data_IF_261241889878
#
_entry.id   IF_261241889878
#
_cell.length_a   1.000
_cell.length_b   1.000
_cell.length_c   1.000
_cell.angle_alpha   90.00
_cell.angle_beta   90.00
_cell.angle_gamma   90.00
#
_symmetry.space_group_name_H-M   'P 1'
#
loop_
_entity.id
_entity.type
_entity.pdbx_description
1 polymer ?
#
# COMPACT_ATOMS: atom_id res chain seq x y z
N UNK A 1 43.26 40.16 -17.29
CA UNK A 1 42.63 38.60 -17.42
C UNK A 1 41.89 38.01 -16.47
N UNK A 2 40.58 38.36 -16.65
CA UNK A 2 39.51 37.67 -15.50
C UNK A 2 39.04 36.42 -15.97
N UNK A 3 39.02 35.13 -15.21
CA UNK A 3 38.55 33.68 -16.02
C UNK A 3 37.20 33.81 -15.97
N UNK A 4 36.84 32.98 -17.38
CA UNK A 4 35.78 32.82 -17.72
C UNK A 4 35.46 31.91 -17.45
N UNK A 5 35.88 31.25 -17.22
CA UNK A 5 35.49 29.39 -16.95
C UNK A 5 34.98 28.99 -15.78
N UNK A 6 34.06 28.29 -15.21
CA UNK A 6 33.12 28.28 -14.41
C UNK A 6 32.14 28.38 -13.72
N UNK A 7 31.27 28.97 -14.51
CA UNK A 7 29.76 28.44 -13.87
C UNK A 7 29.30 26.65 -13.67
N UNK A 8 29.40 26.38 -12.57
CA UNK A 8 28.61 25.27 -12.33
C UNK A 8 27.35 25.39 -12.86
N UNK A 9 27.06 24.60 -13.92
CA UNK A 9 25.37 24.68 -14.21
C UNK A 9 24.93 23.96 -13.24
N UNK A 10 24.27 24.52 -12.49
CA UNK A 10 22.91 24.36 -11.53
C UNK A 10 22.48 22.91 -11.98
N UNK A 11 23.11 21.72 -11.02
CA UNK A 11 23.09 20.39 -11.51
C UNK A 11 21.18 20.29 -11.23
N UNK A 12 20.34 20.76 -12.28
CA UNK A 12 18.63 19.98 -11.82
C UNK A 12 18.50 18.99 -11.59
N UNK A 13 17.15 18.42 -10.62
CA UNK A 13 17.20 17.80 -9.87
C UNK A 13 17.21 16.62 -11.05
N UNK A 14 17.25 15.10 -10.49
CA UNK A 14 16.81 14.32 -11.69
C UNK A 14 15.48 14.29 -11.74
N UNK A 15 14.92 14.06 -13.53
CA UNK A 15 13.90 13.84 -13.38
C UNK A 15 12.90 13.60 -12.82
N UNK A 16 11.88 13.71 -12.65
CA UNK A 16 10.57 12.55 -11.54
C UNK A 16 9.69 12.07 -12.48
N UNK A 17 9.38 11.02 -11.81
CA UNK A 17 8.19 10.43 -12.83
C UNK A 17 7.27 11.26 -13.54
N UNK A 18 7.03 12.12 -12.85
CA UNK A 18 6.11 12.80 -13.79
C UNK A 18 6.66 13.71 -14.44
N UNK A 19 7.33 14.42 -14.55
CA UNK A 19 8.25 15.24 -15.55
C UNK A 19 8.54 14.07 -16.97
N UNK A 20 8.76 12.70 -16.35
CA UNK A 20 8.61 11.49 -17.60
C UNK A 20 7.41 11.25 -18.34
N UNK A 21 6.36 11.61 -17.24
CA UNK A 21 4.93 10.98 -18.08
C UNK A 21 4.77 12.53 -19.06
N UNK A 22 4.73 13.36 -18.83
CA UNK A 22 4.38 14.62 -18.81
C UNK A 22 4.65 14.78 -20.84
N UNK A 23 6.28 14.42 -21.06
CA UNK A 23 7.41 13.99 -21.63
C UNK A 23 6.94 12.97 -22.69
N UNK A 24 6.38 12.15 -22.41
CA UNK A 24 5.59 11.18 -22.86
C UNK A 24 4.35 11.18 -23.33
N UNK A 25 3.47 11.53 -22.95
CA UNK A 25 1.94 12.38 -23.28
C UNK A 25 2.06 13.04 -24.19
N UNK A 26 3.02 14.31 -24.39
CA UNK A 26 3.35 15.50 -25.14
C UNK A 26 3.81 14.92 -26.34
N UNK A 27 4.55 13.17 -26.40
CA UNK A 27 5.13 12.83 -27.22
C UNK A 27 4.18 12.21 -28.27
N UNK A 28 3.02 11.35 -27.25
CA UNK A 28 1.90 10.32 -27.92
C UNK A 28 1.16 11.61 -28.83
N UNK A 29 0.46 12.77 -28.30
CA UNK A 29 0.15 13.85 -29.08
C UNK A 29 0.38 14.49 -30.26
N UNK A 30 1.64 14.36 -30.11
CA UNK A 30 2.07 14.91 -31.60
C UNK A 30 2.23 13.70 -32.81
N UNK A 31 2.58 12.82 -31.65
CA UNK A 31 2.09 11.13 -32.92
C UNK A 31 0.82 10.84 -33.00
N UNK A 32 -0.38 11.00 -32.63
CA UNK A 32 -1.53 11.25 -32.65
C UNK A 32 -1.70 12.31 -33.80
N UNK A 33 -1.61 13.44 -33.84
CA UNK A 33 -1.77 14.00 -34.65
C UNK A 33 -1.32 13.83 -36.03
N UNK A 34 0.37 13.40 -36.00
CA UNK A 34 0.67 12.88 -37.39
C UNK A 34 -0.34 11.83 -37.92
N UNK A 35 -0.54 10.82 -37.14
CA UNK A 35 -1.55 9.40 -37.62
C UNK A 35 -2.46 10.15 -38.10
N UNK A 36 -3.19 11.34 -37.71
CA UNK A 36 -4.77 11.72 -37.45
C UNK A 36 -4.61 12.28 -39.44
N UNK A 37 -3.33 13.70 -39.60
CA UNK A 37 -3.31 13.84 -41.09
C UNK A 37 -3.30 12.98 -41.92
N UNK A 38 -2.24 11.76 -41.60
CA UNK A 38 -1.96 10.69 -42.85
C UNK A 38 -3.80 9.89 -43.23
N UNK A 39 -4.32 9.75 -42.06
CA UNK A 39 -5.94 9.33 -42.47
C UNK A 39 -6.11 10.10 -43.16
N UNK A 40 -6.51 11.69 -42.81
CA UNK A 40 -7.49 12.20 -44.01
C UNK A 40 -6.54 12.57 -45.06
N UNK A 41 -5.55 12.56 -45.52
CA UNK A 41 -4.41 11.99 -46.66
C UNK A 41 -4.73 10.60 -47.22
N UNK A 42 -5.11 9.71 -46.70
CA UNK A 42 -5.41 8.43 -47.00
C UNK A 42 -6.93 8.09 -47.78
N UNK A 43 -7.66 8.84 -47.32
CA UNK A 43 -9.47 8.81 -47.36
C UNK A 43 -9.33 9.99 -48.63
N UNK A 44 -8.75 10.57 -49.36
CA UNK A 44 -8.31 11.64 -50.24
C UNK A 44 -8.33 10.97 -51.34
N UNK A 45 -7.32 9.76 -51.09
CA UNK A 45 -6.39 8.99 -51.98
C UNK A 45 -7.88 7.72 -52.86
N UNK A 46 -8.44 7.56 -51.37
CA UNK A 46 -9.12 6.13 -51.71
C UNK A 46 -10.11 6.59 -52.41
N UNK A 47 -11.07 7.90 -52.07
CA UNK A 47 -11.42 8.91 -52.99
C UNK A 47 -11.08 9.08 -54.27
N UNK A 48 -10.17 9.48 -54.03
CA UNK A 48 -9.76 9.64 -55.96
C UNK A 48 -8.97 8.26 -56.69
N UNK A 49 -8.92 7.18 -56.15
CA UNK A 49 -8.66 5.91 -56.36
C UNK A 49 -10.20 5.68 -57.42
N UNK A 50 -11.12 5.44 -56.41
CA UNK A 50 -12.94 5.49 -56.99
C UNK A 50 -13.56 6.42 -58.00
N UNK A 51 -12.63 7.20 -58.09
CA UNK A 51 -13.17 8.40 -59.00
C UNK A 51 -11.65 8.28 -60.49
N UNK A 52 -11.06 7.50 -60.52
CA UNK A 52 -9.97 7.27 -61.35
C UNK A 52 -10.64 5.92 -62.54
N UNK A 53 -10.40 6.19 -63.59
CA UNK A 53 -10.51 5.04 -64.19
C UNK A 53 -9.65 3.62 -64.40
N UNK A 54 -9.69 2.68 -64.23
CA UNK A 54 -8.56 1.06 -64.17
C UNK A 54 -7.30 1.49 -65.22
N UNK A 55 -6.30 1.66 -64.90
CA UNK A 55 -4.70 1.65 -65.43
C UNK A 55 -3.97 3.17 -65.29
N UNK A 56 -2.82 3.01 -65.69
CA UNK A 56 -1.75 3.81 -65.26
C UNK A 56 -1.71 5.05 -64.32
N UNK A 57 -2.81 5.44 -64.69
CA UNK A 57 -2.97 6.96 -63.73
C UNK A 57 -3.49 6.27 -62.66
N UNK A 58 -4.60 5.30 -62.51
CA UNK A 58 -4.86 4.43 -61.10
C UNK A 58 -3.75 3.74 -60.12
N UNK A 59 -2.79 3.42 -60.86
CA UNK A 59 -2.05 2.78 -60.45
C UNK A 59 -0.51 3.67 -60.04
N UNK A 60 -0.55 4.76 -60.21
CA UNK A 60 0.31 5.81 -59.51
C UNK A 60 0.01 6.17 -58.36
N UNK A 61 -1.69 6.93 -57.98
CA UNK A 61 -2.66 7.44 -57.03
C UNK A 61 -2.16 5.89 -55.94
N UNK A 62 -2.22 4.76 -56.04
CA UNK A 62 -2.54 3.61 -55.78
C UNK A 62 -0.93 3.43 -55.07
N UNK A 63 -0.33 3.75 -55.58
CA UNK A 63 1.37 3.22 -55.00
C UNK A 63 1.91 5.00 -53.95
N UNK A 64 1.02 6.00 -54.40
CA UNK A 64 1.45 7.11 -53.44
C UNK A 64 0.35 7.04 -52.43
N UNK A 65 -0.68 5.99 -52.22
CA UNK A 65 -1.61 6.17 -51.07
C UNK A 65 -0.63 5.06 -50.33
N UNK A 66 -0.06 3.75 -51.08
CA UNK A 66 0.49 2.43 -50.40
C UNK A 66 2.08 3.34 -49.44
N UNK A 67 2.65 4.71 -50.22
CA UNK A 67 3.47 4.87 -49.02
C UNK A 67 3.08 6.00 -48.06
N UNK A 68 1.88 6.95 -47.98
CA UNK A 68 1.11 7.33 -47.02
C UNK A 68 0.69 6.26 -45.97
N UNK A 69 0.37 5.51 -46.35
CA UNK A 69 -0.31 3.60 -45.65
C UNK A 69 1.23 3.48 -44.77
N UNK A 70 2.60 2.95 -45.05
CA UNK A 70 3.19 2.64 -44.81
C UNK A 70 4.16 3.54 -43.69
N UNK A 71 3.91 5.01 -43.92
CA UNK A 71 4.23 6.60 -43.11
C UNK A 71 3.62 6.20 -41.78
N UNK A 72 1.75 5.83 -42.19
CA UNK A 72 1.15 5.83 -40.75
C UNK A 72 1.34 4.72 -40.08
N UNK A 73 1.35 3.34 -40.55
CA UNK A 73 1.68 2.01 -39.89
C UNK A 73 3.35 2.19 -38.76
N UNK A 74 4.37 3.01 -39.63
CA UNK A 74 5.23 3.44 -38.79
C UNK A 74 4.96 4.42 -37.49
N UNK A 75 4.23 5.36 -37.79
CA UNK A 75 3.70 5.91 -36.42
C UNK A 75 2.40 5.46 -35.63
N UNK A 76 1.87 4.45 -35.46
CA UNK A 76 1.10 3.70 -34.79
C UNK A 76 2.17 2.65 -33.97
N UNK A 77 2.93 2.05 -34.59
CA UNK A 77 4.14 1.47 -33.88
C UNK A 77 4.69 2.71 -33.23
N UNK A 78 5.03 3.82 -33.23
CA UNK A 78 5.79 4.48 -32.11
C UNK A 78 5.05 4.82 -31.30
N UNK A 79 3.13 5.10 -31.54
CA UNK A 79 2.24 5.29 -30.47
C UNK A 79 2.21 4.05 -29.64
N UNK A 80 2.34 2.77 -30.05
CA UNK A 80 2.31 1.33 -29.54
C UNK A 80 3.60 1.73 -28.35
N UNK A 81 4.83 1.66 -28.69
CA UNK A 81 5.62 2.02 -27.91
C UNK A 81 5.45 3.03 -26.80
N UNK A 82 4.81 4.34 -27.09
CA UNK A 82 4.79 5.12 -25.91
C UNK A 82 3.63 4.46 -25.29
N UNK A 83 2.81 3.84 -25.62
CA UNK A 83 1.64 3.29 -24.68
C UNK A 83 2.41 2.37 -23.55
N UNK A 84 3.31 1.46 -24.34
CA UNK A 84 4.25 0.52 -23.17
C UNK A 84 4.76 1.44 -22.27
N UNK A 85 5.99 2.65 -22.64
CA UNK A 85 6.65 3.14 -21.49
C UNK A 85 5.37 4.22 -20.94
N UNK A 86 4.14 5.04 -20.91
CA UNK A 86 3.29 5.09 -20.23
C UNK A 86 2.75 3.96 -18.80
N UNK A 87 2.67 2.39 -19.32
CA UNK A 87 1.79 1.79 -18.84
C UNK A 87 3.15 1.44 -17.60
N UNK A 88 4.48 1.24 -18.19
CA UNK A 88 5.54 1.08 -17.37
C UNK A 88 5.61 2.43 -16.23
N UNK A 89 5.59 3.43 -16.35
CA UNK A 89 5.78 4.32 -15.99
C UNK A 89 4.28 4.96 -14.72
N UNK A 90 3.24 4.33 -15.19
CA UNK A 90 2.30 3.97 -14.37
C UNK A 90 2.18 3.12 -13.19
N UNK A 91 3.31 2.25 -13.60
CA UNK A 91 3.48 1.23 -13.06
C UNK A 91 4.41 1.39 -11.71
N UNK A 92 5.21 2.14 -12.13
CA UNK A 92 6.90 2.88 -11.13
C UNK A 92 5.52 4.00 -10.33
N UNK A 93 4.98 4.88 -10.77
CA UNK A 93 4.48 6.06 -10.08
C UNK A 93 3.07 5.05 -9.07
N UNK A 94 2.97 4.29 -9.41
CA UNK A 94 2.20 3.32 -8.16
C UNK A 94 2.68 2.81 -6.90
N UNK A 95 3.95 2.40 -7.63
CA UNK A 95 4.77 1.51 -6.59
C UNK A 95 5.65 2.66 -5.68
N UNK A 96 5.70 3.60 -5.91
CA UNK A 96 6.29 5.39 -5.61
C UNK A 96 5.30 5.83 -4.37
N UNK A 97 4.23 5.78 -4.61
CA UNK A 97 2.72 6.32 -4.28
C UNK A 97 2.79 5.11 -2.63
N UNK A 98 3.06 3.58 -3.18
CA UNK A 98 3.23 3.40 -1.57
C UNK A 98 4.31 2.95 -1.00
N UNK A 99 5.32 3.72 -1.68
CA UNK A 99 6.48 3.26 -0.42
C UNK A 99 6.27 4.96 0.19
N UNK A 100 5.74 5.84 -0.64
CA UNK A 100 5.84 6.92 -0.01
C UNK A 100 4.68 6.76 1.41
N UNK A 101 3.59 6.06 1.15
CA UNK A 101 2.79 5.54 2.62
C UNK A 101 3.36 5.42 3.66
N UNK A 102 4.27 3.91 3.09
CA UNK A 102 4.72 3.23 3.71
C UNK A 102 5.79 4.25 4.51
N UNK A 103 6.46 5.33 4.44
CA UNK A 103 7.39 6.09 4.55
C UNK A 103 6.57 7.13 5.49
N UNK A 104 5.34 7.41 5.51
CA UNK A 104 4.76 8.26 6.28
C UNK A 104 4.14 7.48 7.72
N UNK A 105 3.41 6.33 7.53
CA UNK A 105 3.22 4.95 8.55
C UNK A 105 4.42 5.03 9.32
N UNK A 106 5.66 4.78 8.97
CA UNK A 106 6.75 4.94 9.34
C UNK A 106 7.33 5.69 10.72
N UNK A 107 7.27 6.76 9.97
CA UNK A 107 7.51 8.27 10.56
C UNK A 107 6.54 8.45 11.38
N UNK A 108 4.89 7.79 10.98
CA UNK A 108 4.04 8.11 12.59
C UNK A 108 4.19 7.01 13.65
N UNK A 109 4.82 5.47 13.55
CA UNK A 109 5.42 4.89 14.44
C UNK A 109 6.34 4.88 15.37
N UNK A 110 7.36 6.09 14.25
CA UNK A 110 9.06 6.25 15.10
C UNK A 110 8.32 6.98 15.73
N UNK A 111 7.34 8.36 15.68
CA UNK A 111 6.84 9.26 16.46
C UNK A 111 5.84 8.62 17.86
N UNK A 112 4.73 7.77 17.86
CA UNK A 112 4.23 7.19 18.77
C UNK A 112 5.38 6.37 19.59
N UNK A 113 6.42 5.30 18.97
CA UNK A 113 7.25 5.01 19.84
C UNK A 113 8.23 5.65 20.80
N UNK A 114 8.64 7.12 20.40
CA UNK A 114 9.18 8.20 21.15
C UNK A 114 8.21 8.72 22.33
N UNK A 115 6.75 8.88 22.05
CA UNK A 115 6.12 9.24 22.81
C UNK A 115 5.35 8.10 24.25
N UNK A 116 5.67 6.99 23.29
CA UNK A 116 5.32 5.63 24.56
C UNK A 116 6.49 5.82 25.18
N UNK A 117 7.67 5.68 24.81
CA UNK A 117 8.79 6.30 25.94
C UNK A 117 8.71 7.22 26.74
N UNK A 118 8.47 8.11 25.90
CA UNK A 118 8.35 9.83 27.27
C UNK A 118 6.99 9.24 28.00
N UNK A 119 6.05 8.44 27.94
CA UNK A 119 4.98 7.55 28.90
C UNK A 119 5.58 7.02 29.80
N UNK A 120 6.45 5.89 29.40
CA UNK A 120 7.09 5.17 30.47
C UNK A 120 7.93 5.78 31.44
N UNK A 121 8.72 6.32 31.11
CA UNK A 121 9.64 7.35 32.02
C UNK A 121 8.59 8.42 33.13
N UNK A 122 7.47 8.31 32.49
CA UNK A 122 6.74 9.35 33.67
C UNK A 122 5.70 8.46 34.27
N UNK A 123 5.43 7.39 33.82
CA UNK A 123 5.18 6.50 34.66
C UNK A 123 5.86 6.08 36.06
N UNK A 124 6.31 6.78 36.96
CA UNK A 124 7.33 6.51 38.02
C UNK A 124 7.40 4.72 38.52
N UNK A 125 8.10 4.23 38.73
CA UNK A 125 7.92 3.03 39.14
C UNK A 125 7.68 3.36 40.37
N UNK A 126 7.95 4.28 41.48
CA UNK A 126 7.58 4.40 42.71
C UNK A 126 5.99 4.37 42.96
N UNK A 127 5.07 4.68 41.84
CA UNK A 127 3.76 4.73 41.69
C UNK A 127 3.45 2.83 41.81
N UNK A 128 4.63 2.40 40.84
CA UNK A 128 4.22 0.85 41.15
C UNK A 128 4.33 -0.02 42.43
N UNK A 129 5.51 0.73 43.35
CA UNK A 129 5.42 -0.45 44.37
C UNK A 129 4.42 0.23 45.33
N UNK A 130 4.33 1.89 45.04
CA UNK A 130 2.62 1.78 46.12
C UNK A 130 1.77 1.11 45.64
N UNK A 131 1.16 0.89 44.14
CA UNK A 131 0.40 -0.10 43.90
C UNK A 131 -0.21 -1.39 44.46
N UNK A 132 1.60 -1.82 44.83
CA UNK A 132 1.31 -2.95 45.03
C UNK A 132 1.00 -3.05 46.93
N UNK A 133 2.02 -2.09 47.18
CA UNK A 133 1.19 -1.92 48.99
C UNK A 133 0.22 -1.80 49.05
N UNK A 134 -0.58 -0.72 48.21
CA UNK A 134 -2.06 -0.74 48.28
C UNK A 134 -3.23 -2.17 47.81
N UNK A 135 -2.13 -3.20 46.60
CA UNK A 135 -3.31 -3.99 46.49
C UNK A 135 -3.37 -5.79 47.35
N UNK A 136 -2.17 -5.09 48.49
CA UNK A 136 -1.41 -5.85 49.49
C UNK A 136 -2.49 -5.62 50.64
N UNK A 137 -2.47 -4.28 51.25
CA UNK A 137 -3.82 -3.32 51.95
C UNK A 137 -5.14 -3.91 51.45
N UNK A 138 -5.09 -3.63 50.17
CA UNK A 138 -6.73 -4.09 49.78
C UNK A 138 -7.43 -5.51 50.32
N UNK A 139 -6.34 -6.49 49.65
CA UNK A 139 -6.60 -8.16 50.11
C UNK A 139 -6.38 -8.08 51.75
N UNK A 140 -5.56 -7.58 52.26
CA UNK A 140 -5.78 -7.65 53.69
C UNK A 140 -7.36 -6.97 54.34
N UNK A 141 -7.45 -5.71 53.97
CA UNK A 141 -8.95 -5.82 54.01
C UNK A 141 -10.06 -6.13 53.42
N UNK A 142 -10.11 -6.98 52.34
CA UNK A 142 -10.78 -7.93 51.74
C UNK A 142 -11.20 -8.92 52.61
N UNK A 143 -9.81 -9.67 53.11
CA UNK A 143 -9.68 -10.85 53.83
C UNK A 143 -10.79 -10.71 55.36
N UNK A 144 -10.51 -9.42 56.13
CA UNK A 144 -10.81 -8.80 57.04
C UNK A 144 -11.83 -8.55 57.19
N UNK A 145 -12.61 -7.76 55.95
CA UNK A 145 -13.69 -7.95 55.18
C UNK A 145 -14.56 -9.08 55.33
N UNK A 146 -13.91 -10.28 54.58
CA UNK A 146 -14.58 -11.65 54.72
C UNK A 146 -14.82 -12.12 55.90
N UNK A 147 -13.52 -12.30 56.70
CA UNK A 147 -13.92 -12.39 58.31
C UNK A 147 -14.72 -12.00 59.33
N UNK A 148 -14.40 -10.19 58.90
CA UNK A 148 -15.70 -9.77 59.74
C UNK A 148 -17.19 -9.54 59.58
N UNK A 149 -17.40 -10.08 57.95
CA UNK A 149 -19.06 -10.38 58.12
C UNK A 149 -19.18 -11.94 58.01
N UNK A 150 -18.13 -12.63 58.60
CA UNK A 150 -18.11 -13.97 58.85
C UNK A 150 -19.10 -15.29 57.78
N UNK A 151 -18.90 -14.40 56.40
CA UNK A 151 -19.28 -15.24 55.60
C UNK A 151 -19.16 -16.38 55.01
N UNK A 152 -18.98 -17.60 55.69
CA UNK A 152 -18.98 -18.49 55.00
C UNK A 152 -20.28 -18.70 54.32
N UNK A 153 -20.08 -18.41 52.90
CA UNK A 153 -20.97 -19.12 51.73
C UNK A 153 -21.09 -20.77 52.09
N UNK A 154 -21.99 -21.01 52.80
CA UNK A 154 -22.66 -21.62 53.01
C UNK A 154 -23.32 -21.95 51.41
N UNK A 155 -22.68 -22.88 50.43
CA UNK A 155 -23.29 -23.01 50.11
C UNK A 155 -24.46 -24.07 49.91
N UNK A 156 -25.26 -24.36 50.05
CA UNK A 156 -26.05 -25.38 50.91
C UNK A 156 -25.72 -26.75 50.11
N UNK A 157 -25.53 -28.16 50.65
CA UNK A 157 -25.14 -29.07 49.52
C UNK A 157 -26.34 -29.79 49.02
N UNK A 158 -27.28 -28.94 48.90
CA UNK A 158 -28.73 -29.54 48.15
C UNK A 158 -28.75 -28.84 46.79
N UNK A 159 -27.85 -27.80 46.35
CA UNK A 159 -27.75 -27.32 45.14
C UNK A 159 -27.83 -28.39 44.52
N UNK A 160 -28.86 -28.27 43.38
CA UNK A 160 -29.02 -29.49 42.45
C UNK A 160 -28.09 -29.21 41.21
N UNK A 161 -27.43 -29.72 40.52
CA UNK A 161 -26.28 -29.51 39.40
C UNK A 161 -26.82 -29.49 38.05
N UNK A 162 -27.92 -30.25 38.41
CA UNK A 162 -29.05 -30.34 37.24
C UNK A 162 -29.64 -29.05 36.79
N UNK A 163 -30.40 -28.52 37.76
CA UNK A 163 -30.91 -27.24 37.55
C UNK A 163 -30.17 -26.15 37.31
N UNK A 164 -29.03 -25.86 37.78
CA UNK A 164 -28.05 -25.12 37.48
C UNK A 164 -27.82 -25.07 35.93
N UNK A 165 -27.61 -26.28 35.46
CA UNK A 165 -27.15 -26.39 34.54
C UNK A 165 -28.36 -25.76 33.13
N UNK A 166 -29.69 -26.25 33.63
CA UNK A 166 -30.82 -25.93 32.78
C UNK A 166 -31.23 -23.90 32.75
N UNK A 167 -30.77 -23.22 34.16
CA UNK A 167 -30.59 -22.17 34.50
C UNK A 167 -29.41 -21.55 33.14
N UNK A 168 -28.45 -22.62 33.46
CA UNK A 168 -27.19 -21.91 32.62
C UNK A 168 -27.45 -21.91 30.93
N UNK A 169 -28.07 -23.09 30.41
CA UNK A 169 -28.71 -22.87 29.10
C UNK A 169 -29.66 -21.94 28.62
N UNK A 170 -30.65 -21.63 29.57
CA UNK A 170 -31.27 -20.48 29.22
C UNK A 170 -30.58 -19.66 29.23
N UNK A 171 -30.11 -19.14 30.03
CA UNK A 171 -28.75 -17.50 29.84
C UNK A 171 -27.67 -17.65 29.06
N UNK A 172 -27.56 -18.83 28.36
CA UNK A 172 -27.06 -18.48 27.12
C UNK A 172 -27.73 -18.38 25.99
N UNK A 173 -28.65 -19.20 25.97
CA UNK A 173 -29.99 -18.70 25.14
C UNK A 173 -30.77 -17.12 24.97
N UNK A 174 -30.27 -16.66 26.32
CA UNK A 174 -30.87 -15.07 26.24
C UNK A 174 -29.56 -14.58 25.66
N UNK A 175 -28.82 -14.78 26.25
CA UNK A 175 -27.63 -14.53 25.77
C UNK A 175 -27.17 -14.67 24.00
N UNK A 176 -27.67 -15.39 23.53
CA UNK A 176 -27.27 -15.59 22.08
C UNK A 176 -28.33 -15.18 21.40
N UNK A 177 -29.89 -15.02 21.90
CA UNK A 177 -30.57 -13.68 20.87
C UNK A 177 -30.53 -12.97 20.65
N UNK A 178 -29.11 -11.86 21.73
CA UNK A 178 -29.15 -10.53 21.82
C UNK A 178 -27.78 -10.37 21.11
N UNK A 179 -26.68 -11.38 20.66
CA UNK A 179 -25.43 -11.69 20.42
C UNK A 179 -25.56 -11.58 18.41
N UNK A 180 -27.01 -12.33 17.66
CA UNK A 180 -27.46 -11.97 16.44
C UNK A 180 -27.52 -10.53 16.27
N UNK A 181 -27.75 -9.59 17.40
CA UNK A 181 -27.33 -8.28 17.03
C UNK A 181 -25.63 -8.00 16.92
N UNK A 182 -25.05 -7.76 16.12
CA UNK A 182 -23.80 -7.46 15.52
C UNK A 182 -23.23 -5.69 16.05
N UNK A 183 -23.43 -5.29 17.28
CA UNK A 183 -24.09 -4.15 17.84
C UNK A 183 -22.91 -4.07 19.53
N UNK A 184 -21.90 -3.39 19.33
CA UNK A 184 -21.20 -2.67 20.28
C UNK A 184 -21.86 -2.17 20.95
N UNK A 185 -21.95 -2.85 22.62
CA UNK A 185 -22.92 -2.24 23.82
C UNK A 185 -23.05 -0.79 23.86
N UNK A 186 -24.31 -0.88 23.65
CA UNK A 186 -25.29 0.55 23.78
C UNK A 186 -24.86 1.38 24.83
N UNK A 187 -23.83 1.45 25.55
CA UNK A 187 -22.72 2.38 26.83
C UNK A 187 -21.53 3.35 25.82
N UNK A 188 -21.61 2.20 24.30
CA UNK A 188 -19.86 2.84 23.72
C UNK A 188 -20.97 3.25 22.45
N UNK A 189 -22.06 3.97 22.25
CA UNK A 189 -22.70 5.06 20.95
C UNK A 189 -22.76 5.81 21.65
N UNK A 190 -22.49 6.94 20.16
CA UNK A 190 -22.80 8.36 20.90
C UNK A 190 -24.12 8.82 20.37
N UNK A 191 -24.97 8.95 21.48
CA UNK A 191 -26.63 9.08 21.11
C UNK A 191 -26.73 10.77 20.09
N UNK A 192 -27.28 10.38 19.08
CA UNK A 192 -28.02 11.66 18.62
C UNK A 192 -29.28 11.73 17.85
N UNK A 193 -30.11 11.32 18.73
CA UNK A 193 -31.86 11.37 18.59
C UNK A 193 -31.87 11.30 17.22
N UNK A 194 -32.62 10.08 16.72
CA UNK A 194 -34.33 10.82 16.14
C UNK A 194 -34.42 10.62 14.18
N UNK A 195 -34.79 10.05 13.40
CA UNK A 195 -35.91 10.02 13.10
C UNK A 195 -36.29 8.76 11.93
N UNK A 196 -36.97 8.06 12.46
CA UNK A 196 -38.12 6.91 11.58
C UNK A 196 -38.56 7.32 10.30
N UNK A 197 -38.01 6.30 9.31
CA UNK A 197 -39.97 6.46 8.46
C UNK A 197 -39.63 7.22 6.99
N UNK A 198 -38.47 7.23 6.40
CA UNK A 198 -38.24 7.55 5.03
C UNK A 198 -37.46 6.53 4.16
N UNK A 199 -38.02 5.99 3.64
CA UNK A 199 -37.71 4.68 2.17
C UNK A 199 -36.43 3.81 2.64
N UNK A 200 -36.61 2.93 2.35
CA UNK A 200 -36.00 1.95 2.06
C UNK A 200 -36.51 0.52 1.46
N UNK A 201 -37.41 -0.05 0.46
CA UNK A 201 -37.94 -0.92 -0.43
C UNK A 201 -37.03 -1.67 -0.21
N UNK A 202 -36.46 -3.39 -0.11
CA UNK A 202 -35.19 -3.98 0.03
C UNK A 202 -36.32 -5.25 -0.62
N UNK A 203 -35.65 -6.26 -1.98
CA UNK A 203 -36.07 -7.03 -2.60
C UNK A 203 -35.67 -8.21 -1.95
N UNK A 204 -36.04 -9.27 -2.35
CA UNK A 204 -35.93 -10.98 -1.18
C UNK A 204 -34.39 -11.41 -1.96
N UNK A 205 -33.71 -11.55 -0.99
CA UNK A 205 -32.19 -12.31 -1.19
C UNK A 205 -32.38 -13.54 -2.37
N UNK A 206 -31.66 -13.83 -3.60
CA UNK A 206 -32.02 -15.06 -4.02
C UNK A 206 -30.86 -15.81 -3.68
N UNK A 207 -31.71 -17.42 -3.35
CA UNK A 207 -30.96 -18.51 -2.91
C UNK A 207 -29.95 -19.34 -4.32
N UNK A 208 -29.00 -19.82 -3.65
CA UNK A 208 -27.74 -20.48 -4.35
C UNK A 208 -28.40 -21.09 -5.90
N UNK A 209 -27.79 -21.53 -6.82
CA UNK A 209 -27.35 -22.40 -7.63
C UNK A 209 -25.92 -22.45 -8.40
N UNK A 210 -24.82 -23.20 -8.05
CA UNK A 210 -23.93 -23.75 -8.57
C UNK A 210 -23.57 -24.08 -10.43
N UNK A 211 -22.74 -23.24 -10.73
CA UNK A 211 -22.28 -23.71 -12.15
C UNK A 211 -20.70 -23.52 -12.20
N UNK A 212 -20.28 -24.73 -12.08
CA UNK A 212 -18.28 -24.51 -12.85
C UNK A 212 -18.05 -23.72 -13.85
N UNK A 213 -16.81 -23.17 -14.69
CA UNK A 213 -16.45 -23.92 -15.39
C UNK A 213 -14.86 -24.19 -14.97
N UNK A 214 -14.21 -25.01 -14.94
CA UNK A 214 -13.12 -24.96 -15.35
C UNK A 214 -11.75 -24.67 -15.86
N UNK A 215 -10.75 -24.25 -15.34
CA UNK A 215 -9.29 -24.33 -16.21
C UNK A 215 -8.80 -22.73 -16.19
N UNK A 216 -7.89 -22.69 -14.97
CA UNK A 216 -6.54 -22.16 -15.14
C UNK A 216 -5.59 -22.61 -14.07
N UNK A 217 -4.55 -23.11 -15.37
CA UNK A 217 -3.04 -23.88 -14.59
C UNK A 217 -2.40 -23.41 -13.55
N UNK A 218 -2.44 -23.52 -12.84
CA UNK A 218 -0.84 -23.32 -11.68
C UNK A 218 0.23 -22.22 -12.61
N UNK A 219 0.71 -21.42 -12.15
CA UNK A 219 1.95 -20.96 -12.63
C UNK A 219 2.17 -20.28 -10.94
N UNK A 220 2.90 -21.24 -11.02
CA UNK A 220 4.43 -21.01 -9.85
C UNK A 220 5.01 -20.03 -9.87
N UNK A 221 4.95 -19.11 -8.43
CA UNK A 221 5.80 -18.00 -7.62
C UNK A 221 6.21 -18.45 -6.75
N UNK A 222 7.47 -18.96 -6.97
CA UNK A 222 8.84 -18.73 -5.69
C UNK A 222 10.09 -17.88 -5.91
N UNK A 223 10.36 -17.17 -6.82
CA UNK A 223 11.32 -16.38 -6.64
C UNK A 223 11.63 -15.37 -6.52
N UNK A 224 10.01 -14.25 -5.98
CA UNK A 224 10.46 -13.22 -5.49
C UNK A 224 10.47 -13.07 -4.25
N UNK A 225 10.63 -14.27 -3.26
CA UNK A 225 10.81 -13.88 -1.67
C UNK A 225 11.69 -14.61 -1.28
N UNK A 226 12.60 -15.08 -2.03
CA UNK A 226 14.43 -15.06 -1.67
C UNK A 226 15.47 -14.08 -2.21
N UNK A 227 14.37 -13.22 -3.30
CA UNK A 227 15.17 -11.93 -3.31
C UNK A 227 15.34 -10.71 -2.79
N UNK A 228 13.71 -10.99 -2.19
CA UNK A 228 13.82 -9.41 -0.96
C UNK A 228 14.49 -9.71 0.80
N UNK A 229 14.22 -11.51 0.83
CA UNK A 229 14.88 -12.19 1.60
C UNK A 229 16.54 -11.90 1.38
N UNK A 230 16.95 -12.10 0.58
CA UNK A 230 18.99 -11.50 0.67
C UNK A 230 19.13 -10.37 0.39
N UNK A 231 18.13 -9.06 0.12
CA UNK A 231 18.39 -8.22 -0.44
C UNK A 231 18.19 -7.43 1.52
N UNK A 232 17.64 -7.60 2.59
CA UNK A 232 17.33 -7.35 4.34
C UNK A 232 18.60 -8.01 4.36
N UNK A 233 18.88 -9.12 4.48
CA UNK A 233 20.43 -9.86 5.11
C UNK A 233 21.22 -8.93 4.36
N UNK A 234 21.45 -8.61 3.52
CA UNK A 234 22.84 -7.74 2.95
C UNK A 234 22.90 -6.27 3.54
N UNK A 235 21.61 -5.63 3.66
CA UNK A 235 21.33 -4.36 4.77
C UNK A 235 21.95 -4.49 6.33
N UNK A 236 21.36 -6.06 6.78
CA UNK A 236 21.68 -6.12 8.32
C UNK A 236 23.19 -5.99 8.33
N UNK A 237 24.36 -6.79 7.36
CA UNK A 237 25.50 -7.05 7.60
C UNK A 237 26.16 -5.93 7.50
N UNK A 238 25.67 -4.86 6.55
CA UNK A 238 26.77 -3.40 6.18
C UNK A 238 25.92 -2.33 7.01
N UNK A 239 25.12 -2.62 8.46
CA UNK A 239 24.64 -2.15 9.49
C UNK A 239 25.51 -2.78 10.83
N UNK A 240 25.94 -4.07 11.15
CA UNK A 240 26.86 -4.56 12.07
C UNK A 240 28.35 -3.89 11.95
N UNK A 241 29.07 -3.71 10.41
CA UNK A 241 30.15 -3.36 10.29
C UNK A 241 30.69 -1.42 10.13
N UNK A 242 29.58 -1.00 10.25
CA UNK A 242 29.83 0.77 10.89
C UNK A 242 29.71 0.65 12.63
N UNK A 243 29.33 -0.40 13.11
CA UNK A 243 29.71 0.07 14.71
C UNK A 243 30.69 -0.91 15.33
N UNK A 244 31.63 -1.05 14.63
CA UNK A 244 32.74 -1.43 15.38
C UNK A 244 34.37 -0.53 14.84
N UNK A 245 34.05 0.52 14.43
CA UNK A 245 35.25 1.38 13.61
C UNK A 245 35.55 2.72 14.59
N UNK A 246 35.00 3.11 15.92
CA UNK A 246 35.67 4.04 16.36
C UNK A 246 35.78 3.58 17.95
N UNK A 247 37.34 3.02 17.70
CA UNK A 247 38.50 3.34 19.05
C UNK A 247 40.03 2.51 18.19
N UNK A 248 40.82 2.68 18.13
CA UNK A 248 42.13 3.10 18.68
C UNK A 248 43.12 3.85 18.11
N UNK A 249 44.11 4.57 18.70
CA UNK A 249 45.20 4.87 18.54
C UNK A 249 45.70 5.96 17.26
N UNK A 250 45.83 7.12 17.57
CA UNK A 250 46.50 7.81 16.49
C UNK A 250 47.98 7.61 16.37
N UNK A 251 48.15 7.83 15.50
CA UNK A 251 49.63 8.17 14.37
C UNK A 251 49.61 9.03 13.25
N UNK A 252 50.29 9.72 13.04
CA UNK A 252 50.52 10.29 11.98
C UNK A 252 51.08 9.73 10.47
N UNK A 253 49.85 9.67 9.36
CA UNK A 253 50.37 9.01 8.17
C UNK A 253 51.69 9.49 7.32
N UNK A 254 52.61 8.56 7.30
CA UNK A 254 53.82 8.32 6.45
C UNK A 254 53.79 8.67 5.34
N UNK A 255 53.93 9.82 4.29
CA UNK A 255 53.65 9.53 3.23
C UNK A 255 54.69 8.68 2.17
N UNK A 256 53.92 7.91 1.17
CA UNK A 256 54.35 6.59 0.72
C UNK A 256 55.31 7.51 -0.98
N UNK A 257 56.42 7.16 -0.95
CA UNK A 257 57.14 7.57 -1.82
C UNK A 257 56.50 6.78 -3.42
N UNK A 258 56.90 8.00 -4.37
CA UNK A 258 56.71 7.05 -5.80
C UNK A 258 58.08 7.02 -6.29
N UNK A 259 58.47 5.21 -6.80
CA UNK A 259 59.39 5.07 -7.35
C UNK A 259 58.97 4.65 -8.74
N UNK A 260 59.58 5.37 -9.61
CA UNK A 260 59.25 5.00 -11.29
C UNK A 260 60.19 6.11 -11.99
N UNK A 261 61.16 5.41 -11.65
CA UNK A 261 62.76 5.99 -12.86
C UNK A 261 63.12 4.56 -13.65
#
# INVERSE_FOLDING_TARGET
MRRVFGVKKDKEPPPSVQDASDRINKRGENVDEKIQKLDAELVRYKEQIKKTRPGPAQEAVKARAMRVLKQKKMYEGQRDMLYNQTFNLDQVSFAAEGIKDAQQTMSALKSANKDLKGMMKTVKIQDIDNLQDEMMDLMDVSNEIQESLGRSYNVPDDIDEDDLMGELDALEADMGFETESDGVPSYLQPDKDSDLDSELNLPSAPSGHAANPAGRANMQFPFYELSLQNALHEQLQNLELDRFGEDELGLPAVPRATLRG
#
